data_IF_451069143290
#
_entry.id   IF_451069143290
#
_cell.length_a   1.000
_cell.length_b   1.000
_cell.length_c   1.000
_cell.angle_alpha   90.00
_cell.angle_beta   90.00
_cell.angle_gamma   90.00
#
_symmetry.space_group_name_H-M   'P 1'
#
loop_
_entity.id
_entity.type
_entity.pdbx_description
1 polymer ?
#
# COMPACT_ATOMS: atom_id res chain seq x y z
N UNK A 1 2.24 2.05 4.74
CA UNK A 1 2.06 1.52 3.98
C UNK A 1 2.83 0.06 3.88
N UNK A 2 2.53 -0.84 2.93
CA UNK A 2 3.73 -2.13 2.70
C UNK A 2 4.54 -1.88 1.44
N UNK A 3 5.89 -1.70 1.53
CA UNK A 3 6.69 -1.69 0.37
C UNK A 3 6.82 -3.37 -0.35
N UNK A 4 6.74 -3.31 -1.45
CA UNK A 4 7.04 -4.69 -2.39
C UNK A 4 7.64 -4.15 -3.69
N UNK A 5 8.86 -5.06 -3.51
CA UNK A 5 10.12 -5.23 -4.59
C UNK A 5 10.47 -3.59 -4.96
N UNK A 6 11.03 -3.07 -3.70
CA UNK A 6 11.22 -1.83 -4.00
C UNK A 6 12.71 -2.01 -4.05
N UNK A 7 13.56 -0.42 -5.13
CA UNK A 7 14.60 -0.47 -5.56
C UNK A 7 15.38 -0.55 -4.37
N UNK A 8 16.92 -0.60 -4.23
CA UNK A 8 17.74 -0.34 -2.99
C UNK A 8 18.89 0.82 -3.10
N UNK A 9 18.38 1.64 -4.28
CA UNK A 9 19.00 3.15 -5.37
C UNK A 9 19.13 3.81 -4.29
N UNK A 10 18.22 4.13 -3.30
CA UNK A 10 17.67 5.49 -2.75
C UNK A 10 16.58 5.97 -3.50
N UNK A 11 15.92 5.62 -4.53
CA UNK A 11 13.98 5.94 -4.84
C UNK A 11 13.80 5.98 -4.03
N UNK A 12 12.45 6.84 -4.23
CA UNK A 12 11.47 6.39 -3.26
C UNK A 12 10.99 4.94 -3.08
N UNK A 13 10.21 4.40 -2.50
CA UNK A 13 10.13 2.82 -2.63
C UNK A 13 8.87 2.60 -2.98
N UNK A 14 8.05 3.96 -2.99
CA UNK A 14 6.28 3.50 -4.02
C UNK A 14 6.39 3.55 -4.96
N UNK A 15 7.38 4.49 -5.66
CA UNK A 15 7.20 4.74 -7.02
C UNK A 15 8.70 3.41 -7.85
N UNK A 16 9.49 2.98 -6.99
CA UNK A 16 10.11 1.88 -7.21
C UNK A 16 10.18 0.86 -7.71
N UNK A 17 9.27 0.36 -6.64
CA UNK A 17 8.47 -1.12 -6.25
C UNK A 17 7.04 -0.73 -6.59
N UNK A 18 5.99 -1.14 -5.49
CA UNK A 18 4.69 -0.97 -5.57
C UNK A 18 4.20 -0.33 -3.73
N UNK A 19 3.50 -0.34 -3.36
CA UNK A 19 2.99 0.21 -2.46
C UNK A 19 1.44 -0.40 -1.74
N UNK A 20 1.46 -1.17 -1.32
CA UNK A 20 -0.35 -1.30 -0.54
C UNK A 20 -0.10 -0.41 0.55
N UNK A 21 -1.21 0.68 0.40
CA UNK A 21 -1.62 1.62 1.48
C UNK A 21 -1.72 1.22 2.78
N UNK A 22 -1.21 1.50 3.85
CA UNK A 22 -2.09 1.52 5.19
C UNK A 22 -2.19 2.79 5.89
N UNK A 23 -2.80 3.60 6.23
CA UNK A 23 -3.39 4.67 6.57
C UNK A 23 -4.39 4.66 7.74
N UNK A 24 -4.80 5.50 8.67
CA UNK A 24 -5.95 6.08 9.44
C UNK A 24 -6.55 7.09 8.02
N UNK A 25 -7.46 6.92 7.48
CA UNK A 25 -7.87 7.27 6.23
C UNK A 25 -8.76 8.49 6.98
N UNK A 26 -9.75 8.42 7.97
CA UNK A 26 -10.50 9.40 9.02
C UNK A 26 -9.74 10.23 9.33
N UNK A 27 -8.72 10.04 10.08
CA UNK A 27 -7.91 10.95 11.16
C UNK A 27 -6.93 11.60 10.00
N UNK A 28 -6.63 11.10 9.21
CA UNK A 28 -5.80 11.67 7.93
C UNK A 28 -6.45 13.33 7.29
N UNK A 29 -7.92 12.81 6.70
CA UNK A 29 -8.48 13.84 6.41
C UNK A 29 -9.28 14.83 7.11
N UNK A 30 -9.21 14.97 8.48
CA UNK A 30 -9.73 15.64 9.67
C UNK A 30 -8.61 16.07 9.86
N UNK A 31 -7.36 15.56 10.41
CA UNK A 31 -6.46 16.33 10.66
C UNK A 31 -5.69 17.62 9.48
N UNK A 32 -5.33 16.85 8.30
CA UNK A 32 -4.75 17.70 7.76
C UNK A 32 -5.67 18.89 7.10
N UNK A 33 -6.83 18.45 6.87
CA UNK A 33 -8.05 19.43 5.96
C UNK A 33 -7.90 18.92 4.38
N UNK A 34 -7.08 17.86 4.17
CA UNK A 34 -7.19 17.90 2.86
C UNK A 34 -7.47 16.38 2.34
N UNK A 35 -8.52 15.96 1.18
CA UNK A 35 -9.15 15.22 0.40
C UNK A 35 -8.24 14.31 0.27
N UNK A 36 -8.01 12.76 0.78
CA UNK A 36 -7.38 11.96 0.23
C UNK A 36 -8.01 11.51 -1.52
N UNK A 37 -7.10 11.11 -2.67
CA UNK A 37 -7.71 10.75 -3.89
C UNK A 37 -8.03 8.95 -3.41
N UNK A 38 -8.84 8.61 -4.39
CA UNK A 38 -8.92 6.82 -4.48
C UNK A 38 -7.99 6.19 -4.01
N UNK A 39 -7.11 6.04 -4.91
CA UNK A 39 -6.24 5.66 -4.66
C UNK A 39 -4.69 5.72 -3.25
N UNK A 40 -5.13 6.67 -2.35
CA UNK A 40 -4.60 7.11 -1.01
C UNK A 40 -4.97 6.57 -0.09
N UNK A 41 -6.24 5.58 0.19
CA UNK A 41 -6.96 4.69 0.73
C UNK A 41 -6.39 4.02 1.43
N UNK A 42 -6.05 3.15 2.40
CA UNK A 42 -6.14 2.11 3.21
C UNK A 42 -6.74 0.71 2.42
N UNK A 43 -5.38 -0.03 1.71
CA UNK A 43 -5.65 -1.22 1.07
C UNK A 43 -5.24 -0.68 -0.72
N UNK A 44 -5.46 0.49 -1.14
CA UNK A 44 -5.12 0.82 -2.18
C UNK A 44 -3.75 0.35 -2.72
N UNK A 45 -3.35 0.46 -4.03
CA UNK A 45 -2.03 0.23 -4.79
C UNK A 45 -1.72 1.63 -5.06
N UNK A 46 -1.09 2.27 -3.89
CA UNK A 46 -0.89 3.62 -4.21
C UNK A 46 -0.53 3.87 -5.51
N UNK A 47 -1.31 5.26 -5.99
CA UNK A 47 -1.10 5.81 -6.88
C UNK A 47 -1.38 5.17 -8.14
N UNK A 48 -2.02 3.80 -8.32
CA UNK A 48 -2.70 3.62 -9.20
C UNK A 48 -4.27 2.94 -8.63
N UNK A 49 -4.56 1.87 -8.29
CA UNK A 49 -5.73 1.02 -8.06
C UNK A 49 -6.49 1.31 -6.91
N UNK A 50 -7.34 2.19 -6.72
CA UNK A 50 -8.12 2.13 -5.57
C UNK A 50 -8.34 1.01 -4.66
N UNK A 51 -8.67 0.56 -3.62
CA UNK A 51 -9.79 -0.35 -2.61
C UNK A 51 -11.03 -0.49 -3.13
N UNK A 52 -11.45 -2.16 -3.90
CA UNK A 52 -12.89 -2.14 -4.20
C UNK A 52 -13.61 -2.46 -2.90
N UNK A 53 -12.98 -2.17 -1.95
CA UNK A 53 -13.39 -2.55 -0.79
C UNK A 53 -13.68 -1.83 0.61
N UNK A 54 -13.83 -0.44 0.34
CA UNK A 54 -13.52 0.05 1.55
C UNK A 54 -14.09 -0.39 3.01
N UNK A 55 -14.52 -1.17 3.18
CA UNK A 55 -15.80 -1.77 4.56
C UNK A 55 -14.83 -2.78 4.94
N UNK A 56 -13.48 -3.15 4.22
CA UNK A 56 -12.87 -4.22 4.73
C UNK A 56 -11.98 -3.62 6.12
N UNK A 57 -11.99 -2.35 6.20
CA UNK A 57 -10.79 -2.46 7.23
C UNK A 57 -12.06 -1.37 8.18
N UNK A 58 -10.90 -2.23 9.21
CA UNK A 58 -11.98 -2.80 10.66
C UNK A 58 -11.58 -1.16 11.85
N UNK A 59 -12.41 -0.91 12.64
CA UNK A 59 -12.04 0.80 13.36
C UNK A 59 -10.71 0.92 14.01
N UNK A 60 -10.22 1.72 14.13
CA UNK A 60 -8.91 2.33 14.88
C UNK A 60 -8.89 1.76 16.16
N UNK A 61 -7.80 0.59 16.45
CA UNK A 61 -7.20 0.32 17.39
C UNK A 61 -7.75 -1.15 17.40
N UNK A 62 -8.00 -1.66 16.19
CA UNK A 62 -8.45 -2.73 16.30
C UNK A 62 -7.46 -3.68 14.89
N UNK A 63 -6.94 -4.68 15.06
CA UNK A 63 -6.06 -5.39 14.35
C UNK A 63 -6.52 -5.85 12.93
N UNK A 64 -6.19 -5.23 11.33
CA UNK A 64 -6.24 -5.46 10.50
C UNK A 64 -5.07 -6.20 9.81
N UNK A 65 -5.98 -7.55 9.04
CA UNK A 65 -4.72 -8.41 8.41
C UNK A 65 -4.72 -8.21 6.84
N UNK A 66 -4.08 -8.10 6.68
CA UNK A 66 -3.47 -8.06 4.94
C UNK A 66 -2.70 -9.69 4.52
N UNK A 67 -3.21 -9.87 3.52
CA UNK A 67 -2.85 -10.99 2.38
C UNK A 67 -2.43 -10.80 1.14
N UNK A 68 -1.26 -10.49 1.24
CA UNK A 68 -0.56 -9.89 -0.46
C UNK A 68 0.03 -10.63 -1.30
N UNK A 69 -0.38 -11.17 -2.51
CA UNK A 69 0.26 -12.15 -3.17
C UNK A 69 0.47 -11.65 -4.78
N UNK A 70 1.85 -11.59 -4.71
CA UNK A 70 2.89 -11.00 -6.09
C UNK A 70 3.86 -11.81 -6.96
N UNK A 71 2.82 -12.62 -7.72
CA UNK A 71 3.84 -13.58 -8.69
C UNK A 71 4.28 -13.27 -10.07
N UNK A 72 5.20 -12.88 -10.54
CA UNK A 72 5.06 -12.23 -12.01
C UNK A 72 4.88 -10.95 -12.02
N UNK A 73 3.73 -10.21 -13.25
CA UNK A 73 3.20 -9.07 -12.69
C UNK A 73 1.86 -8.87 -11.73
N UNK A 74 1.58 -10.33 -11.58
CA UNK A 74 0.24 -10.01 -11.05
C UNK A 74 0.18 -10.23 -9.88
N UNK A 75 -0.22 -8.85 -9.37
CA UNK A 75 -0.49 -8.62 -7.69
C UNK A 75 -2.22 -8.74 -7.22
N UNK A 76 -2.44 -9.83 -6.22
CA UNK A 76 -3.81 -9.33 -5.55
C UNK A 76 -3.22 -9.27 -3.74
N UNK A 77 -4.65 -8.35 -3.56
CA UNK A 77 -4.52 -7.88 -1.96
C UNK A 77 -5.42 -8.12 -1.25
N UNK A 78 -5.28 -8.62 -0.13
CA UNK A 78 -6.69 -8.50 0.67
C UNK A 78 -6.65 -8.35 1.93
N UNK A 79 -7.53 -8.23 2.21
CA UNK A 79 -7.76 -7.33 3.59
C UNK A 79 -9.00 -7.51 4.53
N UNK A 80 -8.77 -8.51 5.12
CA UNK A 80 -9.81 -9.24 6.43
C UNK A 80 -10.31 -10.32 5.68
N UNK A 81 -9.66 -10.93 4.67
CA UNK A 81 -10.37 -11.90 4.21
C UNK A 81 -10.73 -11.56 2.74
N UNK A 82 -11.27 -10.05 2.59
CA UNK A 82 -11.64 -9.47 1.42
C UNK A 82 -10.62 -9.11 0.46
N UNK A 83 -11.27 -9.69 -0.65
CA UNK A 83 -10.25 -9.05 -2.25
C UNK A 83 -10.78 -7.81 -1.74
N UNK A 84 -9.24 -6.84 -2.27
CA UNK A 84 -9.47 -5.17 -2.59
C UNK A 84 -9.31 -5.10 -4.13
N UNK A 85 -8.64 -5.97 -4.94
CA UNK A 85 -8.27 -6.24 -6.00
C UNK A 85 -7.22 -7.40 -6.01
N UNK A 86 -7.08 -7.71 -7.75
CA UNK A 86 -6.72 -8.59 -8.44
C UNK A 86 -5.96 -7.98 -9.87
N UNK A 87 -5.15 -7.87 -10.36
CA UNK A 87 -4.79 -6.92 -11.31
C UNK A 87 -3.08 -7.35 -12.01
N UNK A 88 -2.88 -7.34 -12.95
CA UNK A 88 -2.27 -7.60 -14.06
C UNK A 88 -1.26 -6.07 -13.99
N UNK A 89 -0.08 -6.18 -12.84
CA UNK A 89 0.58 -4.12 -13.22
C UNK A 89 1.33 -4.10 -13.98
N UNK A 90 1.74 -5.09 -14.73
CA UNK A 90 2.80 -4.71 -15.96
C UNK A 90 1.24 -3.93 -16.66
N UNK A 91 0.00 -3.98 -17.24
CA UNK A 91 -0.74 -3.82 -17.80
C UNK A 91 -1.22 -2.14 -16.91
N UNK A 92 -0.88 -1.70 -16.06
CA UNK A 92 -0.96 -0.34 -15.39
C UNK A 92 -0.60 0.52 -15.81
N UNK A 93 -1.23 1.65 -16.20
CA UNK A 93 -0.88 2.87 -16.03
C UNK A 93 -1.18 3.70 -15.15
N UNK A 94 -0.62 4.26 -14.11
CA UNK A 94 -0.72 4.51 -12.39
C UNK A 94 -0.73 6.31 -12.86
N UNK A 95 -1.86 6.42 -11.96
CA UNK A 95 -2.10 8.11 -12.08
C UNK A 95 -0.34 9.30 -11.37
N UNK A 96 0.33 8.05 -10.75
CA UNK A 96 1.46 8.87 -10.21
C UNK A 96 2.42 7.67 -10.05
N UNK A 97 3.82 8.63 -10.25
CA UNK A 97 4.66 7.46 -10.78
C UNK A 97 5.30 6.88 -12.25
N UNK A 98 6.55 6.38 -12.52
CA UNK A 98 6.89 5.62 -13.64
C UNK A 98 5.25 4.09 -13.91
N UNK A 99 5.24 3.46 -15.38
CA UNK A 99 4.68 2.27 -15.34
C UNK A 99 5.27 1.33 -14.80
N UNK A 100 4.54 0.42 -13.86
CA UNK A 100 4.46 -0.76 -13.13
C UNK A 100 5.95 -1.36 -14.16
N UNK A 101 5.52 -1.44 -15.59
CA UNK A 101 6.46 -2.68 -16.64
C UNK A 101 7.68 -2.20 -16.18
N UNK A 102 7.80 -0.48 -16.12
CA UNK A 102 9.15 -0.04 -16.10
C UNK A 102 9.97 -0.25 -14.59
N UNK A 103 9.29 -0.30 -13.49
CA UNK A 103 9.91 -0.77 -12.07
C UNK A 103 10.65 -1.96 -11.96
N UNK A 104 11.29 -1.88 -11.07
CA UNK A 104 11.83 -2.88 -10.07
C UNK A 104 11.26 -4.45 -10.14
N UNK A 105 11.85 -5.28 -10.78
CA UNK A 105 11.45 -6.56 -10.85
C UNK A 105 11.41 -7.72 -9.32
N UNK A 106 12.80 -7.05 -9.11
CA UNK A 106 13.03 -7.65 -7.40
C UNK A 106 13.36 -6.45 -6.84
N UNK A 107 13.31 -6.51 -5.35
CA UNK A 107 13.92 -5.36 -4.12
C UNK A 107 13.29 -5.96 -2.55
N UNK A 108 13.32 -5.55 -1.78
CA UNK A 108 13.13 -5.09 -0.72
C UNK A 108 11.31 -5.24 -0.34
N UNK A 109 11.02 -5.75 0.72
CA UNK A 109 9.79 -5.89 1.40
C UNK A 109 9.81 -4.52 2.49
N UNK A 110 9.18 -3.86 2.69
CA UNK A 110 9.54 -2.99 3.86
C UNK A 110 8.03 -2.60 4.17
N UNK A 111 8.32 -1.74 5.58
CA UNK A 111 7.01 -1.46 6.65
C UNK A 111 6.88 0.19 6.49
N UNK A 112 6.50 0.98 5.88
CA UNK A 112 6.41 2.40 6.09
C UNK A 112 6.13 2.78 7.62
N UNK A 113 7.08 3.76 7.74
CA UNK A 113 6.82 5.03 9.11
C UNK A 113 7.15 6.33 8.34
N UNK A 114 5.68 6.97 7.44
CA UNK A 114 5.27 8.23 7.23
C UNK A 114 6.44 9.65 8.29
N UNK A 115 7.12 10.17 7.86
CA UNK A 115 7.49 11.21 8.89
C UNK A 115 6.91 12.49 8.40
N UNK A 116 6.25 13.47 9.42
CA UNK A 116 6.43 14.76 9.13
C UNK A 116 5.09 15.62 8.72
N UNK A 117 3.90 15.14 8.31
CA UNK A 117 2.85 15.58 7.96
C UNK A 117 1.71 15.95 8.88
N UNK A 118 1.80 15.20 10.28
CA UNK A 118 0.65 15.15 10.84
C UNK A 118 1.32 15.53 12.30
N UNK A 119 1.07 16.47 13.11
CA UNK A 119 1.72 16.99 14.69
C UNK A 119 0.98 16.42 15.67
N UNK A 120 2.22 15.34 16.38
CA UNK A 120 2.04 14.79 16.99
C UNK A 120 2.43 13.19 16.45
N UNK A 121 2.77 12.10 17.86
CA UNK A 121 3.06 11.05 17.29
C UNK A 121 2.21 9.67 16.34
N UNK A 122 2.69 9.93 15.35
CA UNK A 122 1.85 8.57 14.65
C UNK A 122 2.54 7.15 14.03
N UNK A 123 1.69 6.40 14.95
CA UNK A 123 2.21 4.83 15.08
C UNK A 123 1.43 3.68 13.96
N UNK A 124 2.29 3.00 13.68
CA UNK A 124 1.41 1.89 12.83
C UNK A 124 2.08 0.29 13.57
N UNK A 125 1.39 -0.15 14.45
CA UNK A 125 1.68 -1.54 14.84
C UNK A 125 1.77 -2.97 13.69
N UNK A 126 2.95 -2.99 13.61
CA UNK A 126 2.79 -4.65 13.02
C UNK A 126 3.01 -5.96 13.64
N UNK A 127 2.57 -7.07 13.58
CA UNK A 127 3.09 -7.92 14.32
C UNK A 127 2.52 -9.57 13.23
N UNK A 128 3.03 -10.44 13.83
CA UNK A 128 3.14 -11.97 12.49
C UNK A 128 3.18 -11.56 11.31
N UNK A 129 4.31 -10.84 11.08
CA UNK A 129 4.80 -10.47 9.36
C UNK A 129 5.42 -11.98 9.17
N UNK A 130 4.98 -12.76 7.75
CA UNK A 130 5.34 -14.01 7.29
C UNK A 130 5.20 -13.47 5.70
N UNK A 131 6.86 -14.05 5.12
CA UNK A 131 6.92 -13.90 3.63
C UNK A 131 7.13 -15.31 3.21
N UNK A 132 6.59 -15.63 2.16
CA UNK A 132 6.89 -17.12 1.19
C UNK A 132 7.22 -16.73 -0.25
N UNK A 133 8.26 -17.16 -0.34
CA UNK A 133 8.40 -17.03 -1.55
C UNK A 133 7.37 -18.22 -2.57
N UNK A 134 7.16 -18.19 -3.46
CA UNK A 134 5.92 -18.81 -4.46
C UNK A 134 6.50 -19.42 -5.89
#
# INVERSE_FOLDING_TARGET
>A
GLFLRAARDGSNPAFSGAEVQILDDFNWETKTKSHLKPWQHTGSLYGSIASGEPSAVKPLGEWNTYEVRYVGSWLTTKLNGKVLYSADTAALTPEQGEPFAKRAKTGFIGLQRHAGDVQGEAYAWFRNVFVRRL
#
